data_IF_829412299733
#
_entry.id   IF_829412299733
#
_cell.length_a   1.000
_cell.length_b   1.000
_cell.length_c   1.000
_cell.angle_alpha   90.00
_cell.angle_beta   90.00
_cell.angle_gamma   90.00
#
_symmetry.space_group_name_H-M   'P 1'
#
loop_
_entity.id
_entity.type
_entity.pdbx_description
1 polymer ?
#
# COMPACT_ATOMS: atom_id res chain seq x y z
N UNK A 1 4.83 11.39 5.93
CA UNK A 1 5.21 10.40 4.79
C UNK A 1 4.55 8.89 4.77
N UNK A 2 3.86 8.09 4.74
CA UNK A 2 3.28 6.47 4.77
C UNK A 2 4.24 5.54 3.85
N UNK A 3 5.46 5.63 4.33
CA UNK A 3 6.51 4.22 4.04
C UNK A 3 6.14 3.38 4.00
N UNK A 4 6.01 2.33 3.07
CA UNK A 4 5.96 0.91 3.23
C UNK A 4 7.33 -0.01 3.51
N UNK A 5 7.43 -0.90 4.40
CA UNK A 5 8.73 -1.85 4.70
C UNK A 5 8.47 -2.89 3.54
N UNK A 6 9.36 -2.89 2.95
CA UNK A 6 9.92 -4.54 2.40
C UNK A 6 8.79 -5.53 2.82
N UNK A 7 8.44 -6.14 2.03
CA UNK A 7 7.58 -7.30 2.40
C UNK A 7 5.98 -6.78 3.19
N UNK A 8 5.74 -5.26 2.65
CA UNK A 8 4.25 -4.93 3.15
C UNK A 8 3.13 -5.48 1.87
N UNK A 9 2.39 -5.87 2.13
CA UNK A 9 1.05 -6.27 0.94
C UNK A 9 0.19 -5.14 1.55
N UNK A 10 -0.21 -4.40 -0.03
CA UNK A 10 -1.04 -3.34 -0.02
C UNK A 10 -1.96 -4.19 -0.93
N UNK A 11 -3.74 -3.54 -0.70
CA UNK A 11 -4.51 -3.95 -1.15
C UNK A 11 -5.82 -2.80 -2.15
N UNK A 12 -6.26 -2.68 -2.57
CA UNK A 12 -7.35 -2.01 -2.89
C UNK A 12 -8.21 -1.75 -2.29
N UNK A 13 -8.54 0.12 -2.11
CA UNK A 13 -9.20 -0.08 -0.69
C UNK A 13 -11.14 -0.23 -1.07
N UNK A 14 -11.15 -0.63 -2.56
CA UNK A 14 -12.27 -0.94 -3.27
C UNK A 14 -12.27 -2.51 -3.10
N UNK A 15 -13.31 -3.14 -2.67
CA UNK A 15 -13.68 -4.58 -2.19
C UNK A 15 -13.88 -5.63 -3.93
N UNK A 16 -14.25 -4.86 -4.67
CA UNK A 16 -14.59 -5.50 -5.76
C UNK A 16 -13.26 -5.46 -6.73
N UNK A 17 -12.15 -4.49 -7.04
CA UNK A 17 -11.04 -4.83 -7.48
C UNK A 17 -10.41 -5.69 -7.51
N UNK A 18 -10.28 -6.60 -6.15
CA UNK A 18 -8.97 -7.05 -5.57
C UNK A 18 -7.86 -7.23 -6.39
N UNK A 19 -7.06 -6.31 -6.37
CA UNK A 19 -6.16 -5.75 -6.55
C UNK A 19 -5.11 -5.91 -5.40
N UNK A 20 -4.05 -6.28 -5.29
CA UNK A 20 -3.13 -6.78 -4.28
C UNK A 20 -1.24 -6.40 -4.87
N UNK A 21 -0.68 -6.20 -4.14
CA UNK A 21 0.53 -5.11 -4.20
C UNK A 21 1.22 -5.86 -3.03
N UNK A 22 2.71 -6.35 -3.49
CA UNK A 22 3.68 -6.77 -2.85
C UNK A 22 5.19 -5.35 -2.70
N UNK A 23 5.25 -4.90 -1.70
CA UNK A 23 6.67 -3.79 -1.24
C UNK A 23 7.90 -4.92 -1.64
N UNK A 24 8.39 -4.60 -3.19
CA UNK A 24 9.68 -5.73 -3.20
C UNK A 24 11.07 -4.64 -2.41
N UNK A 25 11.02 -3.08 -1.94
CA UNK A 25 11.54 -2.71 -1.75
C UNK A 25 11.26 -1.54 -1.43
N UNK A 26 11.88 -0.57 -0.38
CA UNK A 26 11.32 0.73 0.12
C UNK A 26 11.44 1.89 -0.74
N UNK A 27 10.74 2.93 -1.14
CA UNK A 27 10.78 3.52 -2.18
C UNK A 27 11.40 5.25 -0.51
N UNK A 28 12.49 5.67 -0.74
CA UNK A 28 13.19 6.65 -0.39
C UNK A 28 12.87 7.57 -1.33
N UNK A 29 12.22 8.15 -2.48
CA UNK A 29 12.03 9.41 -3.06
C UNK A 29 11.96 10.66 -1.83
N UNK A 30 12.48 11.45 -2.11
CA UNK A 30 11.71 12.88 -1.49
C UNK A 30 11.12 13.75 -1.69
N UNK A 31 10.32 13.64 -3.00
CA UNK A 31 9.41 14.02 -3.79
C UNK A 31 7.72 12.84 -4.12
N UNK A 32 8.18 11.99 -2.78
CA UNK A 32 6.74 10.53 -3.60
C UNK A 32 5.98 11.14 -2.69
N UNK A 33 4.58 11.19 -3.25
CA UNK A 33 3.35 11.32 -2.07
C UNK A 33 2.90 10.15 -1.62
N UNK A 34 3.67 9.47 -0.74
CA UNK A 34 3.08 8.09 0.07
C UNK A 34 1.95 7.00 0.02
N UNK A 35 1.23 7.44 -1.24
CA UNK A 35 0.00 6.50 -1.32
C UNK A 35 0.38 5.83 -2.60
N UNK A 36 0.42 4.77 -3.14
CA UNK A 36 0.45 4.08 -4.06
C UNK A 36 -1.47 3.94 -4.35
N UNK A 37 -1.76 4.58 -5.79
CA UNK A 37 -2.71 3.88 -6.53
C UNK A 37 -2.91 2.85 -7.28
N UNK A 38 -4.03 2.25 -7.02
CA UNK A 38 -4.67 1.27 -7.41
C UNK A 38 -4.91 1.67 -9.32
N UNK A 39 -4.76 1.06 -9.98
CA UNK A 39 -5.27 1.34 -11.88
C UNK A 39 -6.98 1.82 -11.47
N UNK A 40 -7.51 1.35 -10.93
CA UNK A 40 -9.12 1.96 -10.97
C UNK A 40 -9.35 3.38 -10.19
N UNK A 41 -8.51 3.49 -9.87
CA UNK A 41 -8.16 5.09 -9.26
C UNK A 41 -8.15 5.32 -7.38
N UNK A 42 -8.67 4.07 -7.16
CA UNK A 42 -8.84 3.98 -5.87
C UNK A 42 -7.38 3.84 -5.18
N UNK A 43 -7.62 4.23 -3.57
CA UNK A 43 -6.15 4.40 -2.88
C UNK A 43 -5.64 2.83 -2.49
N UNK A 44 -4.27 2.31 -2.48
CA UNK A 44 -4.13 1.34 -2.23
C UNK A 44 -3.51 1.76 -0.29
N UNK A 45 -4.32 0.10 0.22
CA UNK A 45 -3.99 0.43 2.00
C UNK A 45 -3.55 -0.81 2.28
N UNK A 46 -3.16 -0.85 3.45
CA UNK A 46 -2.48 -2.25 3.79
C UNK A 46 -3.66 -3.19 3.92
N UNK A 47 -2.94 -4.47 3.22
CA UNK A 47 -3.84 -5.96 3.40
C UNK A 47 -3.99 -6.06 5.27
N UNK A 48 -5.19 -5.63 5.66
CA UNK A 48 -5.56 -6.16 6.74
C UNK A 48 -4.97 -7.41 7.44
N UNK A 49 -3.80 -7.57 7.97
CA UNK A 49 -2.84 -8.38 8.28
C UNK A 49 -1.94 -7.81 9.11
N UNK A 50 -1.36 -6.63 8.58
CA UNK A 50 -0.42 -5.78 9.68
C UNK A 50 -1.52 -5.36 11.27
N UNK A 51 -1.09 -6.41 12.09
CA UNK A 51 -1.69 -5.90 13.40
C UNK A 51 -0.64 -4.76 13.79
N UNK A 52 -1.91 -3.97 13.81
CA UNK A 52 -1.73 -2.50 15.29
C UNK A 52 -1.98 -2.71 16.42
N UNK A 53 -1.08 -3.70 16.91
CA UNK A 53 -1.14 -3.69 18.99
C UNK A 53 -0.41 -2.65 19.28
N UNK A 54 -1.10 -1.75 20.02
CA UNK A 54 -0.54 -0.70 20.28
C UNK A 54 -1.86 0.60 20.70
#
# INVERSE_FOLDING_TARGET
MTQYTKGTVLTCAQDECGCRVHIDEECHCPAGDGVYTCACGAPLVEASGASTTG
#
